data_IF_792015294232
#
_entry.id   IF_792015294232
#
_cell.length_a   1.000
_cell.length_b   1.000
_cell.length_c   1.000
_cell.angle_alpha   90.00
_cell.angle_beta   90.00
_cell.angle_gamma   90.00
#
_symmetry.space_group_name_H-M   'P 1'
#
loop_
_entity.id
_entity.type
_entity.pdbx_description
1 polymer ?
#
# COMPACT_ATOMS: atom_id res chain seq x y z
N UNK A 1 -6.56 18.37 4.13
CA UNK A 1 -5.24 17.49 3.51
C UNK A 1 -4.87 17.31 2.31
N UNK A 2 -3.63 17.60 1.56
CA UNK A 2 -3.77 17.07 0.10
C UNK A 2 -4.34 16.13 -0.73
N UNK A 3 -4.41 15.00 0.24
CA UNK A 3 -5.13 14.10 -0.05
C UNK A 3 -6.95 13.93 -0.62
N UNK A 4 -7.19 14.54 0.71
CA UNK A 4 -8.63 15.03 0.65
C UNK A 4 -8.84 15.95 -0.71
N UNK A 5 -8.05 17.05 -0.89
CA UNK A 5 -8.29 17.39 -2.21
C UNK A 5 -8.22 16.67 -3.45
N UNK A 6 -7.48 16.31 -3.78
CA UNK A 6 -7.03 14.88 -5.05
C UNK A 6 -7.72 13.79 -5.05
N UNK A 7 -8.50 13.49 -4.06
CA UNK A 7 -9.52 12.28 -4.32
C UNK A 7 -10.12 12.03 -4.73
N UNK A 8 -11.04 13.07 -5.43
CA UNK A 8 -12.17 12.70 -6.16
C UNK A 8 -11.38 12.52 -7.53
N UNK A 9 -10.72 13.10 -8.30
CA UNK A 9 -9.93 12.94 -9.56
C UNK A 9 -8.40 12.06 -9.09
N UNK A 10 -8.32 11.46 -8.35
CA UNK A 10 -7.25 10.11 -8.23
C UNK A 10 -7.20 9.20 -8.93
N UNK A 11 -8.19 8.62 -8.83
CA UNK A 11 -8.97 7.00 -9.87
C UNK A 11 -8.31 7.54 -11.37
N UNK A 12 -8.94 8.40 -11.36
CA UNK A 12 -8.81 9.33 -13.37
C UNK A 12 -7.15 9.51 -13.27
N UNK A 13 -6.52 10.33 -12.95
CA UNK A 13 -5.29 10.28 -12.98
C UNK A 13 -4.55 9.54 -13.02
N UNK A 14 -4.48 8.29 -11.81
CA UNK A 14 -3.90 7.27 -11.76
C UNK A 14 -4.16 6.19 -12.88
N UNK A 15 -5.89 6.03 -13.45
CA UNK A 15 -5.97 5.26 -14.60
C UNK A 15 -5.25 5.53 -15.73
N UNK A 16 -5.45 6.93 -16.10
CA UNK A 16 -4.76 7.46 -17.22
C UNK A 16 -3.54 7.69 -17.31
N UNK A 17 -2.86 7.02 -16.48
CA UNK A 17 -0.86 6.95 -16.29
C UNK A 17 -0.47 5.72 -16.23
N UNK A 18 -1.14 4.83 -15.09
CA UNK A 18 -0.18 3.43 -14.96
C UNK A 18 -1.67 2.12 -15.11
N UNK A 19 -2.43 2.41 -15.28
CA UNK A 19 -3.92 1.86 -15.23
C UNK A 19 -3.47 -0.03 -15.21
N UNK A 20 -2.94 -0.22 -16.16
CA UNK A 20 -1.94 -1.32 -16.31
C UNK A 20 -1.73 -2.15 -14.82
N UNK A 21 -0.34 -0.99 -14.91
CA UNK A 21 0.49 -1.97 -13.35
C UNK A 21 -0.66 -1.80 -11.77
N UNK A 22 -1.58 -0.85 -12.08
CA UNK A 22 -2.11 -0.70 -10.41
C UNK A 22 -3.05 -1.70 -10.55
N UNK A 23 -4.04 -2.11 -11.82
CA UNK A 23 -4.62 -3.55 -12.06
C UNK A 23 -4.05 -4.73 -11.24
N UNK A 24 -2.66 -4.81 -12.53
CA UNK A 24 -2.10 -6.17 -11.92
C UNK A 24 -1.23 -5.88 -10.54
N UNK A 25 -1.03 -4.53 -9.98
CA UNK A 25 -0.44 -4.79 -8.67
C UNK A 25 -1.58 -5.49 -7.84
N UNK A 26 -2.70 -5.10 -7.67
CA UNK A 26 -4.06 -5.35 -7.39
C UNK A 26 -4.12 -6.80 -6.77
N UNK A 27 -3.97 -7.50 -8.60
CA UNK A 27 -3.86 -9.52 -9.05
C UNK A 27 -3.13 -9.86 -7.96
N UNK A 28 -2.02 -9.16 -8.19
CA UNK A 28 -0.44 -9.49 -7.54
C UNK A 28 -0.63 -9.54 -6.56
N UNK A 29 -1.04 -8.55 -5.57
CA UNK A 29 -1.22 -8.94 -3.94
C UNK A 29 -1.93 -9.98 -3.91
N UNK A 30 -3.49 -9.78 -4.22
CA UNK A 30 -4.75 -11.08 -3.97
C UNK A 30 -4.42 -12.31 -4.06
N UNK A 31 -2.96 -12.73 -4.80
CA UNK A 31 -2.42 -14.30 -4.84
C UNK A 31 -1.45 -14.31 -3.59
N UNK A 32 -1.34 -13.43 -2.61
CA UNK A 32 -0.77 -13.67 -1.50
C UNK A 32 -1.15 -13.70 -0.18
N UNK A 33 -2.73 -13.21 -0.75
CA UNK A 33 -4.02 -13.39 0.85
C UNK A 33 -4.24 -14.62 0.76
N UNK A 34 -4.26 -15.72 1.52
CA UNK A 34 -4.98 -16.75 1.49
C UNK A 34 -6.92 -16.54 2.23
N UNK A 35 -7.32 -17.43 1.28
CA UNK A 35 -8.95 -17.62 1.75
C UNK A 35 -9.49 -17.33 3.25
N UNK A 36 -8.83 -17.84 4.41
CA UNK A 36 -9.20 -17.72 5.53
C UNK A 36 -8.66 -16.40 6.30
N UNK A 37 -7.58 -15.21 5.52
CA UNK A 37 -7.01 -14.44 5.99
C UNK A 37 -8.34 -13.37 6.73
N UNK A 38 -7.64 -12.64 7.94
CA UNK A 38 -8.39 -11.42 8.12
C UNK A 38 -7.53 -10.01 7.99
N UNK A 39 -7.72 -9.58 6.54
CA UNK A 39 -6.80 -8.40 6.14
C UNK A 39 -6.72 -7.10 6.86
N UNK A 40 -5.63 -6.42 7.22
CA UNK A 40 -5.55 -4.91 7.36
C UNK A 40 -5.14 -4.34 5.82
N UNK A 41 -5.74 -3.82 5.36
CA UNK A 41 -4.49 -2.62 4.45
C UNK A 41 -4.61 -1.66 5.01
N UNK A 42 -3.23 -0.81 4.85
CA UNK A 42 -3.25 0.32 5.43
C UNK A 42 -2.73 1.49 4.26
N UNK A 43 -3.45 2.18 4.16
CA UNK A 43 -3.19 3.55 3.30
C UNK A 43 -4.28 3.10 1.74
N UNK A 44 -5.17 2.80 1.90
CA UNK A 44 -6.31 1.78 1.32
C UNK A 44 -6.59 2.83 0.27
N UNK A 45 -5.91 4.08 0.10
CA UNK A 45 -6.39 5.77 -0.61
C UNK A 45 -8.20 5.05 -1.14
N UNK A 46 -8.52 4.81 -2.59
CA UNK A 46 -9.86 4.76 -3.01
C UNK A 46 -10.14 3.33 -2.79
N UNK A 47 -9.41 2.62 -2.28
CA UNK A 47 -9.56 1.04 -2.10
C UNK A 47 -9.67 0.19 -3.47
N UNK A 48 -8.51 -0.13 -4.34
CA UNK A 48 -8.31 -0.01 -5.05
C UNK A 48 -7.91 -1.71 -5.09
N UNK A 49 -6.60 -1.52 -4.42
CA UNK A 49 -6.42 -3.25 -3.85
C UNK A 49 -6.98 -3.81 -2.95
N UNK A 50 -7.82 -2.74 -2.06
CA UNK A 50 -9.45 -3.47 -1.26
C UNK A 50 -9.66 -4.45 -2.43
N UNK A 51 -10.24 -3.42 -2.98
CA UNK A 51 -11.52 -4.34 -4.14
C UNK A 51 -10.75 -5.13 -4.55
N UNK A 52 -9.30 -5.45 -5.10
CA UNK A 52 -8.79 -6.81 -5.56
C UNK A 52 -8.28 -8.37 -4.36
N UNK A 53 -8.26 -7.45 -3.50
CA UNK A 53 -7.92 -8.91 -2.29
C UNK A 53 -9.53 -8.81 -1.98
N UNK A 54 -10.64 -7.95 -1.38
CA UNK A 54 -11.78 -8.85 -1.19
C UNK A 54 -12.37 -9.57 -1.38
N UNK A 55 -12.12 -10.32 -2.56
CA UNK A 55 -12.91 -11.45 -2.71
C UNK A 55 -12.05 -12.75 -2.16
N UNK A 56 -10.81 -12.75 -1.55
CA UNK A 56 -9.87 -13.68 -1.88
C UNK A 56 -9.64 -13.73 -0.28
N UNK A 57 -10.05 -12.99 0.82
CA UNK A 57 -10.35 -13.31 1.99
C UNK A 57 -11.79 -13.69 3.15
N UNK A 58 -11.48 -13.45 4.49
CA UNK A 58 -12.28 -13.85 4.91
C UNK A 58 -12.50 -12.39 5.35
N UNK A 59 -11.83 -11.46 5.77
CA UNK A 59 -12.33 -10.15 6.05
C UNK A 59 -10.86 -8.62 5.71
N UNK A 60 -11.57 -7.70 5.62
CA UNK A 60 -10.94 -6.56 5.30
C UNK A 60 -11.28 -5.60 6.35
N UNK A 61 -9.76 -5.12 7.00
CA UNK A 61 -10.50 -3.76 7.83
C UNK A 61 -9.22 -2.62 6.62
N UNK A 62 -9.97 -2.15 5.68
CA UNK A 62 -8.92 -0.67 4.79
C UNK A 62 -9.18 0.42 5.53
N UNK A 63 -8.23 1.16 5.88
CA UNK A 63 -7.87 2.27 6.55
C UNK A 63 -7.13 3.20 5.63
N UNK A 64 -7.05 4.67 5.89
CA UNK A 64 -6.45 5.43 5.11
C UNK A 64 -6.34 7.18 6.15
N UNK A 65 -5.54 7.84 6.10
CA UNK A 65 -5.55 8.47 7.15
C UNK A 65 -6.31 9.89 6.29
N UNK A 66 -6.69 10.07 4.95
CA UNK A 66 -7.43 10.63 4.23
C UNK A 66 -9.01 10.37 4.06
N UNK A 67 -9.67 11.15 4.88
CA UNK A 67 -11.37 10.98 4.81
C UNK A 67 -12.23 11.28 3.68
N UNK A 68 -11.18 12.53 3.05
CA UNK A 68 -11.39 12.31 1.15
C UNK A 68 -11.40 11.25 0.45
N UNK A 69 -9.83 10.53 0.53
CA UNK A 69 -9.67 8.61 0.40
C UNK A 69 -11.01 7.69 0.95
N UNK A 70 -11.40 7.93 2.09
CA UNK A 70 -12.26 6.73 2.73
C UNK A 70 -13.83 6.70 2.23
N UNK A 71 -14.49 8.55 1.74
CA UNK A 71 -15.14 8.28 1.17
C UNK A 71 -15.23 7.92 -0.16
N UNK A 72 -14.06 7.39 -1.02
CA UNK A 72 -14.19 7.17 -2.38
C UNK A 72 -14.47 5.71 -1.95
N UNK A 73 -13.35 5.15 -1.35
CA UNK A 73 -13.24 4.00 -0.66
C UNK A 73 -14.16 3.32 -0.15
N UNK A 74 -15.30 3.68 0.39
CA UNK A 74 -16.75 3.30 1.54
C UNK A 74 -17.19 2.91 0.06
N UNK A 75 -17.89 4.13 -0.95
CA UNK A 75 -18.72 3.85 -2.03
C UNK A 75 -17.93 2.54 -2.94
N UNK A 76 -17.01 2.35 -3.54
CA UNK A 76 -15.92 1.57 -4.56
C UNK A 76 -16.52 -0.08 -3.45
N UNK A 77 -16.19 0.10 -1.80
CA UNK A 77 -16.28 -0.69 -1.44
C UNK A 77 -17.66 -1.59 -1.16
N UNK A 78 -18.66 -1.00 -1.17
CA UNK A 78 -20.01 -1.23 -0.19
C UNK A 78 -20.47 -2.52 -0.61
N UNK A 79 -20.33 -3.04 -1.92
CA UNK A 79 -20.11 -4.53 -2.38
C UNK A 79 -20.13 -5.81 -1.71
N UNK A 80 -19.28 -5.09 -0.85
CA UNK A 80 -18.01 -6.42 0.12
C UNK A 80 -18.86 -5.95 1.23
N UNK A 81 -19.53 -6.74 1.83
CA UNK A 81 -20.04 -7.00 2.89
C UNK A 81 -18.97 -7.36 4.00
N UNK A 82 -17.94 -7.83 4.13
CA UNK A 82 -16.88 -8.23 5.09
C UNK A 82 -15.79 -7.12 4.90
N UNK A 83 -15.93 -5.73 4.01
CA UNK A 83 -14.99 -4.69 4.24
C UNK A 83 -15.41 -3.85 4.93
N UNK A 84 -14.73 -3.38 6.08
CA UNK A 84 -14.61 -2.62 6.93
C UNK A 84 -13.77 -1.03 6.50
N UNK A 85 -14.08 0.26 6.62
CA UNK A 85 -13.44 1.13 6.06
C UNK A 85 -13.83 2.48 7.12
N UNK A 86 -12.12 2.64 7.51
CA UNK A 86 -12.14 3.08 8.75
C UNK A 86 -10.94 4.25 8.72
N UNK A 87 -10.68 5.35 9.32
CA UNK A 87 -9.68 6.32 9.72
C UNK A 87 -8.86 5.49 10.73
N UNK A 88 -7.26 5.60 9.96
CA UNK A 88 -6.39 5.12 10.77
C UNK A 88 -4.83 6.36 10.79
N UNK A 89 -4.38 6.20 11.11
CA UNK A 89 -2.51 6.41 11.05
C UNK A 89 -1.94 5.27 10.92
N UNK A 90 -1.11 5.04 9.59
CA UNK A 90 -0.04 3.41 9.41
C UNK A 90 0.87 3.59 10.63
N UNK A 91 1.34 5.01 11.31
CA UNK A 91 2.45 4.84 12.46
C UNK A 91 1.69 4.87 13.91
N UNK A 92 0.51 4.65 14.11
CA UNK A 92 -0.24 4.98 15.30
C UNK A 92 -1.30 4.35 14.99
N UNK A 93 -1.16 2.58 15.00
CA UNK A 93 -2.39 1.64 14.62
C UNK A 93 -2.82 1.33 15.61
N UNK A 94 -4.27 1.40 16.65
CA UNK A 94 -5.09 1.12 17.15
C UNK A 94 -5.44 0.14 17.25
N UNK A 95 -4.89 -0.86 17.01
CA UNK A 95 -5.06 -2.52 16.98
C UNK A 95 -4.75 -3.17 18.02
N UNK A 96 -4.72 -3.87 18.15
CA UNK A 96 -3.83 -5.32 18.98
C UNK A 96 -2.86 -5.80 18.70
N UNK A 97 -1.55 -6.05 19.17
CA UNK A 97 -0.61 -7.07 18.85
C UNK A 97 -1.34 -8.58 18.34
N UNK A 98 -1.03 -8.83 17.03
CA UNK A 98 -1.11 -10.37 16.80
C UNK A 98 -2.65 -10.45 16.18
N UNK A 99 -3.19 -9.01 15.41
CA UNK A 99 -4.56 -8.76 15.14
C UNK A 99 -4.86 -9.67 13.79
N UNK A 100 -4.08 -9.36 12.69
CA UNK A 100 -3.79 -10.01 11.32
C UNK A 100 -3.32 -11.16 10.85
N UNK A 101 -3.83 -11.74 10.26
CA UNK A 101 -2.93 -12.96 8.90
C UNK A 101 -1.91 -12.28 8.17
N UNK A 102 -2.58 -11.06 7.82
CA UNK A 102 -2.13 -10.53 6.51
C UNK A 102 -2.18 -8.82 6.67
N UNK A 103 -1.23 -7.87 6.78
CA UNK A 103 -1.14 -6.70 6.13
C UNK A 103 -0.25 -6.04 4.87
N UNK A 104 -1.11 -5.28 4.65
CA UNK A 104 -0.59 -4.85 2.96
C UNK A 104 -0.83 -3.47 3.05
N UNK A 105 0.40 -2.31 2.76
CA UNK A 105 0.88 -1.55 2.74
C UNK A 105 1.07 -0.68 1.38
N UNK A 106 0.45 -0.33 0.36
CA UNK A 106 -0.02 -0.23 -0.60
C UNK A 106 0.99 1.27 -1.14
N UNK A 107 1.66 1.53 -1.47
CA UNK A 107 2.24 2.89 -2.35
C UNK A 107 2.54 3.90 -1.02
N UNK A 108 2.53 3.72 0.07
CA UNK A 108 2.29 4.96 1.58
C UNK A 108 3.97 5.32 1.59
N UNK A 109 4.74 3.92 1.99
CA UNK A 109 6.00 4.02 2.49
C UNK A 109 6.91 5.37 2.11
N UNK A 110 6.70 5.33 0.97
CA UNK A 110 7.42 6.67 0.04
C UNK A 110 7.20 7.76 0.39
N UNK A 111 6.15 7.66 0.97
CA UNK A 111 5.41 8.70 1.62
C UNK A 111 5.83 9.49 2.80
N UNK A 112 5.92 8.76 4.37
CA UNK A 112 6.17 8.84 5.21
C UNK A 112 7.62 9.48 5.40
N UNK A 113 7.63 10.27 6.59
CA UNK A 113 8.86 11.28 6.80
C UNK A 113 9.90 10.11 7.65
N UNK A 114 9.16 8.97 8.37
CA UNK A 114 9.84 7.84 8.77
C UNK A 114 9.43 6.33 8.86
N UNK A 115 9.46 6.00 7.57
CA UNK A 115 9.20 5.19 7.09
C UNK A 115 9.04 3.09 7.98
N UNK A 116 9.94 3.62 8.51
CA UNK A 116 10.48 2.54 10.07
C UNK A 116 9.69 2.30 10.75
N UNK A 117 8.91 3.24 11.27
CA UNK A 117 8.05 3.12 12.35
C UNK A 117 6.94 2.44 11.80
N UNK A 118 6.09 2.76 10.69
CA UNK A 118 5.20 2.37 9.72
C UNK A 118 5.88 0.88 9.66
N UNK A 119 6.85 0.49 9.21
CA UNK A 119 7.22 -1.10 9.55
C UNK A 119 7.19 -1.39 10.76
N UNK A 120 7.13 -1.25 12.09
CA UNK A 120 7.32 -1.33 13.25
C UNK A 120 6.02 -1.55 13.60
N UNK A 121 5.00 -0.88 13.25
CA UNK A 121 3.76 -1.11 14.03
C UNK A 121 2.99 -1.94 12.83
N UNK A 122 3.00 -2.45 11.46
CA UNK A 122 2.71 -3.43 10.75
C UNK A 122 3.31 -4.65 11.11
N UNK A 123 4.44 -4.85 11.99
CA UNK A 123 5.05 -5.60 12.15
C UNK A 123 4.27 -6.36 13.88
N UNK A 124 4.27 -5.27 14.60
CA UNK A 124 3.17 -5.34 15.93
C UNK A 124 1.52 -6.26 15.41
N UNK A 125 1.33 -5.29 14.61
CA UNK A 125 -0.35 -5.88 14.52
C UNK A 125 0.20 -7.29 13.56
N UNK A 126 0.53 -7.80 12.79
CA UNK A 126 0.58 -9.21 12.20
C UNK A 126 1.22 -9.72 13.13
N UNK A 127 0.21 -11.24 13.26
CA UNK A 127 0.80 -12.29 13.96
C UNK A 127 2.03 -12.86 13.54
N UNK A 128 2.90 -13.56 14.24
CA UNK A 128 3.73 -14.70 13.89
C UNK A 128 3.33 -15.53 12.75
N UNK A 129 4.41 -15.97 11.64
CA UNK A 129 4.24 -16.49 10.64
C UNK A 129 3.02 -15.79 9.56
N UNK A 130 2.48 -14.38 9.75
CA UNK A 130 1.97 -13.72 9.19
C UNK A 130 2.55 -13.34 8.10
N UNK A 131 1.88 -12.63 7.15
CA UNK A 131 2.48 -12.32 5.95
C UNK A 131 2.12 -10.86 5.59
N UNK A 132 3.15 -9.61 5.74
CA UNK A 132 3.33 -8.43 5.10
C UNK A 132 3.48 -8.16 3.86
N UNK A 133 3.13 -7.38 3.16
CA UNK A 133 2.85 -7.19 1.75
C UNK A 133 2.92 -5.34 1.31
N UNK A 134 4.24 -5.55 0.78
CA UNK A 134 4.31 -3.75 1.02
C UNK A 134 4.35 -3.00 -0.73
N UNK A 135 3.66 -3.48 -1.31
CA UNK A 135 3.54 -2.50 -3.03
C UNK A 135 4.31 -1.12 -3.33
N UNK A 136 5.18 -0.85 -3.90
CA UNK A 136 5.67 0.60 -3.85
C UNK A 136 6.19 0.68 -5.25
N UNK A 137 5.91 1.92 -5.57
CA UNK A 137 5.96 2.44 -7.04
C UNK A 137 8.04 2.96 -6.95
N UNK A 138 8.61 2.03 -7.94
CA UNK A 138 10.21 2.47 -8.18
C UNK A 138 10.59 3.26 -9.17
N UNK A 139 11.46 4.61 -9.01
CA UNK A 139 11.61 5.22 -9.67
C UNK A 139 12.97 4.97 -9.91
N UNK A 140 13.33 4.51 -11.32
CA UNK A 140 15.05 4.30 -11.78
C UNK A 140 15.63 5.89 -11.77
N UNK A 141 16.86 6.06 -11.03
CA UNK A 141 17.47 7.22 -10.82
C UNK A 141 17.55 8.28 -12.03
N UNK A 142 17.64 7.53 -13.37
CA UNK A 142 17.84 7.98 -14.62
C UNK A 142 16.44 8.96 -15.19
N UNK A 143 15.62 8.22 -14.44
CA UNK A 143 14.25 8.77 -15.12
C UNK A 143 13.43 9.97 -13.76
N UNK A 144 14.12 10.24 -12.97
CA UNK A 144 13.80 11.07 -11.95
C UNK A 144 13.17 12.44 -12.22
N UNK A 145 13.41 12.66 -13.91
CA UNK A 145 12.71 14.01 -14.06
C UNK A 145 11.43 13.91 -15.17
N UNK A 146 10.63 12.42 -14.77
CA UNK A 146 9.49 12.79 -16.12
C UNK A 146 8.35 13.87 -15.55
N UNK A 147 7.76 14.27 -16.72
CA UNK A 147 7.02 14.90 -16.55
C UNK A 147 5.11 14.84 -15.90
N UNK A 148 5.50 13.25 -15.48
CA UNK A 148 4.52 12.86 -14.34
C UNK A 148 4.77 13.00 -13.14
N UNK A 149 6.12 13.02 -12.37
CA UNK A 149 6.21 13.65 -11.34
C UNK A 149 6.20 14.81 -11.20
N UNK A 150 7.10 15.88 -12.32
CA UNK A 150 6.36 17.56 -11.67
C UNK A 150 5.07 17.43 -12.07
N UNK A 151 4.05 16.67 -12.80
CA UNK A 151 2.35 17.43 -12.77
C UNK A 151 2.32 16.81 -11.25
N UNK A 152 2.62 15.97 -10.52
CA UNK A 152 2.04 14.98 -8.97
C UNK A 152 2.74 15.55 -8.14
N UNK A 153 3.79 16.68 -8.22
CA UNK A 153 4.28 17.36 -7.48
C UNK A 153 3.65 18.96 -7.31
N UNK A 154 3.34 19.12 -8.79
CA UNK A 154 2.32 20.51 -8.05
C UNK A 154 1.25 20.56 -7.87
N UNK A 155 0.57 19.33 -7.88
CA UNK A 155 -0.44 18.65 -6.93
C UNK A 155 -0.23 19.17 -4.93
N UNK A 156 0.69 19.23 -5.06
CA UNK A 156 1.82 19.41 -3.84
C UNK A 156 2.18 17.60 -2.85
N UNK A 157 2.04 16.51 -3.65
CA UNK A 157 2.47 15.56 -3.41
C UNK A 157 3.87 15.12 -3.42
N UNK A 158 4.44 15.38 -2.46
CA UNK A 158 5.95 15.38 -2.12
C UNK A 158 6.63 13.66 -1.85
N UNK A 159 7.54 13.20 -2.28
CA UNK A 159 7.71 12.09 -2.38
C UNK A 159 8.87 11.94 -1.28
N UNK A 160 8.87 11.63 0.18
CA UNK A 160 9.62 11.99 1.06
C UNK A 160 11.59 11.31 1.17
N UNK A 161 11.00 9.70 0.51
CA UNK A 161 11.80 9.43 -0.21
C UNK A 161 11.81 8.56 -1.34
N UNK A 162 12.86 8.44 -2.42
CA UNK A 162 12.49 7.95 -3.93
C UNK A 162 13.54 6.90 -3.51
N UNK A 163 12.44 5.31 -3.87
CA UNK A 163 13.04 4.74 -3.92
C UNK A 163 13.17 4.12 -5.30
N UNK A 164 14.65 3.55 -5.62
CA UNK A 164 15.24 2.89 -6.84
C UNK A 164 15.28 1.30 -6.60
N UNK A 165 15.11 0.39 -7.11
CA UNK A 165 15.34 -1.17 -6.84
C UNK A 165 16.34 -1.46 -5.90
N UNK A 166 17.41 -0.92 -5.79
CA UNK A 166 18.72 -1.39 -4.98
C UNK A 166 18.09 -0.47 -3.34
N UNK A 167 17.68 0.50 -3.36
CA UNK A 167 17.01 1.47 -2.16
C UNK A 167 16.05 0.82 -1.64
N UNK A 168 15.37 0.20 -1.90
CA UNK A 168 13.97 -0.52 -1.73
C UNK A 168 13.74 -1.71 -0.80
N UNK A 169 15.33 -2.31 -1.40
CA UNK A 169 15.86 -3.84 -1.14
C UNK A 169 16.69 -3.39 0.40
N UNK A 170 17.60 -2.70 0.37
CA UNK A 170 18.27 -2.04 1.16
C UNK A 170 17.76 -1.59 2.43
N UNK A 171 16.71 -0.86 2.30
CA UNK A 171 15.63 -0.10 3.18
C UNK A 171 14.93 -1.79 4.28
N UNK A 172 14.43 -2.30 3.58
CA UNK A 172 14.26 -4.01 4.27
C UNK A 172 15.09 -4.49 4.90
N UNK A 173 16.02 -4.98 4.64
CA UNK A 173 17.65 -5.12 4.87
C UNK A 173 17.91 -4.37 6.25
N UNK A 174 17.82 -3.14 6.34
CA UNK A 174 18.34 -2.12 7.37
C UNK A 174 17.07 -2.46 8.33
N UNK A 175 15.98 -2.40 8.07
CA UNK A 175 14.80 -2.85 9.19
C UNK A 175 14.42 -4.37 9.70
N UNK A 176 15.89 -5.17 9.62
CA UNK A 176 16.22 -6.62 9.85
C UNK A 176 15.01 -7.48 9.37
N UNK A 177 14.22 -7.19 8.10
CA UNK A 177 13.43 -8.05 7.20
C UNK A 177 14.17 -9.10 6.88
N UNK A 178 13.90 -10.19 7.10
CA UNK A 178 14.46 -11.89 6.91
C UNK A 178 13.27 -12.55 5.44
N UNK A 179 13.76 -12.99 4.47
CA UNK A 179 13.35 -13.97 3.50
C UNK A 179 12.76 -13.24 2.53
N UNK A 180 12.40 -11.44 2.83
CA UNK A 180 11.95 -10.94 1.38
C UNK A 180 12.14 -11.28 0.16
N UNK A 181 10.85 -11.69 -0.51
CA UNK A 181 10.39 -11.84 -1.87
C UNK A 181 10.13 -10.36 -2.70
N UNK A 182 10.71 -10.10 -3.52
CA UNK A 182 10.20 -9.23 -4.39
C UNK A 182 9.89 -9.57 -6.23
N UNK A 183 8.77 -9.27 -6.17
CA UNK A 183 7.84 -9.32 -7.42
C UNK A 183 7.37 -7.92 -8.22
N UNK A 184 7.81 -7.90 -9.70
CA UNK A 184 7.99 -6.80 -10.59
C UNK A 184 6.99 -6.88 -11.31
N UNK A 185 6.26 -5.41 -10.86
CA UNK A 185 4.64 -5.12 -12.25
C UNK A 185 5.67 -4.30 -13.09
N UNK A 186 5.75 -4.43 -14.68
CA UNK A 186 6.12 -3.66 -15.29
C UNK A 186 5.14 -2.86 -15.99
N UNK A 187 5.50 -1.88 -15.93
CA UNK A 187 5.03 -0.67 -16.85
C UNK A 187 5.92 1.08 -17.21
N UNK A 188 4.69 1.71 -17.24
CA UNK A 188 5.59 3.32 -17.19
C UNK A 188 6.15 3.52 -16.23
N UNK A 189 5.26 3.50 -15.08
CA UNK A 189 5.64 3.65 -14.02
C UNK A 189 6.33 2.59 -12.81
N UNK A 190 6.66 1.43 -12.86
CA UNK A 190 6.94 0.05 -12.44
C UNK A 190 6.90 0.08 -10.76
N UNK A 191 5.64 -1.37 -10.64
CA UNK A 191 5.71 -1.58 -9.03
C UNK A 191 6.95 -2.60 -8.42
N UNK A 192 7.17 -2.15 -7.31
CA UNK A 192 7.93 -3.51 -6.79
C UNK A 192 7.11 -4.01 -5.67
N UNK A 193 6.91 -5.55 -5.03
CA UNK A 193 5.55 -5.49 -4.10
C UNK A 193 6.75 -6.16 -3.51
N UNK A 194 7.46 -6.12 -2.39
CA UNK A 194 7.95 -6.83 -1.54
C UNK A 194 7.01 -7.59 -0.47
N UNK A 195 7.17 -8.85 0.09
CA UNK A 195 6.18 -9.71 0.45
C UNK A 195 7.50 -10.79 1.59
N UNK A 196 7.04 -10.74 2.61
CA UNK A 196 7.73 -11.49 3.51
C UNK A 196 6.97 -12.25 4.94
N UNK A 197 6.84 -12.82 5.53
CA UNK A 197 6.28 -13.38 6.75
C UNK A 197 7.22 -12.66 7.98
N UNK A 198 6.12 -12.41 8.92
CA UNK A 198 6.73 -12.03 10.09
C UNK A 198 7.52 -12.93 11.12
N UNK A 199 8.41 -12.81 11.25
CA UNK A 199 9.22 -13.84 12.02
C UNK A 199 8.89 -13.62 13.90
N UNK A 200 8.52 -12.52 14.14
CA UNK A 200 8.45 -11.83 15.66
C UNK A 200 7.36 -12.73 16.31
#
# INVERSE_FOLDING_TARGET
>A
MIWDRVAPLYDVVVNTANRAVYAATGTTVARLIRPGDTVLECACGTGAITAAIAPTCASVIATDYSEGMLKQARKKLARFPHVVVEQADITDLHYADDSFDAVVAGNVIHLLPEPGDALKEIKRVVRPGGTIIVPTYVIPKKRAHTMFLRLISRFGVHFQERFDPASYRAFFERMGCTGVTYRVVRGRIPCVIASFTNDQ
#
